data_IF_196818596033
#
_entry.id   IF_196818596033
#
_cell.length_a   1.000
_cell.length_b   1.000
_cell.length_c   1.000
_cell.angle_alpha   90.00
_cell.angle_beta   90.00
_cell.angle_gamma   90.00
#
_symmetry.space_group_name_H-M   'P 1'
#
loop_
_entity.id
_entity.type
_entity.pdbx_description
1 polymer ?
#
# COMPACT_ATOMS: atom_id res chain seq x y z
N UNK A 1 13.27 2.89 -16.87
CA UNK A 1 12.02 3.87 -17.50
C UNK A 1 11.37 4.19 -16.35
N UNK A 2 11.71 5.51 -15.76
CA UNK A 2 10.10 5.84 -14.60
C UNK A 2 8.92 5.49 -14.93
N UNK A 3 8.68 4.84 -13.99
CA UNK A 3 6.99 3.95 -14.36
C UNK A 3 5.86 5.25 -14.30
N UNK A 4 6.12 6.87 -13.13
CA UNK A 4 5.89 7.71 -13.37
C UNK A 4 6.12 8.56 -14.17
N UNK A 5 4.88 9.20 -14.97
CA UNK A 5 4.86 10.40 -15.80
C UNK A 5 5.44 11.32 -14.92
N UNK A 6 5.84 12.62 -15.38
CA UNK A 6 5.80 13.85 -15.04
C UNK A 6 4.29 14.24 -14.00
N UNK A 7 3.11 14.67 -14.94
CA UNK A 7 2.08 14.61 -14.21
C UNK A 7 1.64 13.85 -13.35
N UNK A 8 1.94 12.59 -13.46
CA UNK A 8 1.56 11.70 -12.37
C UNK A 8 2.00 11.40 -10.90
N UNK A 9 3.52 12.76 -10.99
CA UNK A 9 4.50 12.80 -9.99
C UNK A 9 3.70 14.10 -9.61
N UNK A 10 3.67 15.15 -10.23
CA UNK A 10 3.19 16.40 -10.04
C UNK A 10 1.47 16.06 -8.78
N UNK A 11 0.25 15.08 -9.19
CA UNK A 11 -0.83 14.57 -8.71
C UNK A 11 -0.92 13.88 -7.51
N UNK A 12 0.17 13.30 -7.41
CA UNK A 12 0.62 12.67 -6.27
C UNK A 12 1.45 13.03 -5.16
N UNK A 13 2.66 14.37 -5.99
CA UNK A 13 2.54 15.53 -4.77
C UNK A 13 1.81 16.18 -4.44
N UNK A 14 1.00 16.40 -4.83
CA UNK A 14 -0.23 17.39 -5.06
C UNK A 14 -1.00 16.64 -3.54
N UNK A 15 -0.97 15.26 -3.63
CA UNK A 15 -2.18 14.75 -2.82
C UNK A 15 -1.35 14.47 -1.54
N UNK A 16 -0.24 14.32 -1.61
CA UNK A 16 0.99 14.40 -0.61
C UNK A 16 1.20 15.47 0.31
N UNK A 17 0.52 16.51 0.02
CA UNK A 17 0.11 17.58 0.88
C UNK A 17 -0.73 17.25 2.17
N UNK A 18 -1.80 16.55 1.83
CA UNK A 18 -2.70 16.24 2.72
C UNK A 18 -1.58 15.13 4.21
N UNK A 19 -1.03 14.61 3.60
CA UNK A 19 -0.19 13.75 4.79
C UNK A 19 0.70 14.14 5.90
N UNK A 20 -0.59 13.90 6.93
CA UNK A 20 0.24 14.47 8.68
C UNK A 20 0.83 13.54 8.94
N UNK A 21 0.62 11.85 9.09
CA UNK A 21 1.86 11.58 10.19
C UNK A 21 2.83 10.67 9.08
N UNK A 22 3.41 9.48 9.54
CA UNK A 22 4.66 9.09 8.53
C UNK A 22 4.15 7.74 7.92
N UNK A 23 4.67 7.74 7.08
CA UNK A 23 3.86 6.11 6.22
C UNK A 23 5.04 5.26 5.84
N UNK A 24 5.10 4.07 6.44
CA UNK A 24 5.79 2.96 6.31
C UNK A 24 5.20 2.42 5.01
N UNK A 25 5.82 1.70 4.10
CA UNK A 25 5.35 0.96 2.82
C UNK A 25 6.25 0.28 2.79
N UNK A 26 5.98 -1.57 3.35
CA UNK A 26 7.03 -2.55 3.00
C UNK A 26 6.56 -3.65 2.04
N UNK A 27 7.69 -3.48 0.85
CA UNK A 27 7.09 -4.45 -0.21
C UNK A 27 8.31 -5.75 0.03
N UNK A 28 7.18 -6.67 0.06
CA UNK A 28 7.36 -8.12 -0.47
C UNK A 28 7.60 -8.91 -1.37
N UNK A 29 9.19 -9.15 -1.82
CA UNK A 29 9.29 -9.20 -3.28
C UNK A 29 9.84 -10.69 -3.58
N UNK A 30 10.72 -10.93 -4.71
CA UNK A 30 11.73 -12.10 -4.46
C UNK A 30 12.48 -11.77 -6.03
N UNK A 31 13.56 -12.34 -6.40
CA UNK A 31 14.33 -12.70 -7.74
C UNK A 31 13.96 -13.19 -8.48
N UNK A 32 13.44 -14.82 -7.71
CA UNK A 32 13.40 -15.38 -8.95
C UNK A 32 11.92 -16.04 -9.06
N UNK A 33 11.71 -16.08 -10.36
CA UNK A 33 10.07 -16.96 -10.29
C UNK A 33 8.75 -15.70 -10.21
N UNK A 34 9.14 -14.64 -10.54
CA UNK A 34 7.63 -13.08 -9.98
C UNK A 34 8.12 -12.33 -10.91
N UNK A 35 7.38 -12.38 -12.11
CA UNK A 35 7.19 -10.94 -13.41
C UNK A 35 7.09 -10.13 -12.93
N UNK A 36 6.74 -9.39 -11.89
CA UNK A 36 6.00 -8.01 -11.32
C UNK A 36 6.79 -7.56 -10.34
N UNK A 37 7.09 -8.32 -9.48
CA UNK A 37 8.29 -8.03 -8.28
C UNK A 37 9.61 -6.87 -8.25
N UNK A 38 9.65 -6.72 -8.96
CA UNK A 38 10.72 -5.38 -9.47
C UNK A 38 10.26 -4.26 -9.92
N UNK A 39 8.84 -4.88 -10.73
CA UNK A 39 8.42 -3.37 -10.89
C UNK A 39 7.78 -2.83 -10.35
N UNK A 40 7.27 -3.75 -9.16
CA UNK A 40 6.50 -3.45 -7.50
C UNK A 40 7.61 -2.52 -6.88
N UNK A 41 8.44 -3.03 -6.92
CA UNK A 41 9.40 -2.34 -6.11
C UNK A 41 9.60 -0.55 -6.84
N UNK A 42 10.22 -0.88 -7.80
CA UNK A 42 10.06 0.59 -8.67
C UNK A 42 9.37 1.21 -8.48
N UNK A 43 7.90 1.15 -8.59
CA UNK A 43 6.74 1.52 -8.65
C UNK A 43 6.37 2.34 -6.50
N UNK A 44 6.68 1.47 -5.98
CA UNK A 44 6.97 2.08 -4.68
C UNK A 44 7.61 2.80 -4.39
N UNK A 45 8.77 2.46 -4.87
CA UNK A 45 9.98 3.27 -4.67
C UNK A 45 9.76 4.95 -5.24
N UNK A 46 9.06 5.13 -6.46
CA UNK A 46 8.95 6.36 -7.32
C UNK A 46 8.41 6.90 -6.14
N UNK A 47 7.14 6.59 -6.10
CA UNK A 47 5.91 6.66 -4.66
C UNK A 47 6.51 7.57 -3.65
N UNK A 48 7.50 6.53 -2.70
CA UNK A 48 7.37 7.27 -1.45
C UNK A 48 8.57 8.34 -1.84
N UNK A 49 9.56 8.27 -2.74
CA UNK A 49 10.56 9.28 -3.04
C UNK A 49 10.10 11.07 -3.23
N UNK A 50 8.44 10.81 -3.51
CA UNK A 50 7.87 12.19 -3.72
C UNK A 50 7.63 12.93 -2.58
N UNK A 51 8.14 12.06 -0.96
CA UNK A 51 7.73 12.87 0.11
C UNK A 51 8.62 12.72 0.72
N UNK A 52 9.11 12.96 2.04
CA UNK A 52 10.08 13.08 2.93
C UNK A 52 8.88 12.45 4.32
N UNK A 53 7.83 12.03 4.52
CA UNK A 53 6.77 11.08 5.46
C UNK A 53 6.73 10.03 4.73
N UNK A 54 7.34 9.32 3.97
CA UNK A 54 7.11 8.09 3.52
C UNK A 54 8.19 7.33 3.09
N UNK A 55 8.28 5.95 3.77
CA UNK A 55 9.45 4.98 3.36
C UNK A 55 9.31 3.77 2.90
N UNK A 56 10.12 3.29 2.39
CA UNK A 56 10.05 1.74 2.34
C UNK A 56 11.04 0.74 2.51
N UNK A 57 10.37 -0.29 2.86
CA UNK A 57 11.53 -1.41 3.02
C UNK A 57 11.27 -2.66 2.35
N UNK A 58 11.99 -3.48 1.72
CA UNK A 58 12.22 -4.24 0.89
C UNK A 58 12.36 -5.61 1.87
N UNK A 59 11.71 -6.45 1.27
CA UNK A 59 11.71 -8.12 2.54
C UNK A 59 11.40 -8.84 1.37
N UNK A 60 12.38 -9.85 1.94
CA UNK A 60 11.62 -11.09 0.70
C UNK A 60 10.98 -12.29 1.57
N UNK A 61 10.45 -12.82 0.22
CA UNK A 61 8.91 -13.76 1.50
C UNK A 61 8.99 -14.99 1.95
N UNK A 62 10.91 -15.47 1.28
CA UNK A 62 11.09 -17.04 2.34
C UNK A 62 12.18 -16.25 3.31
N UNK A 63 13.39 -15.05 2.70
CA UNK A 63 14.22 -15.25 4.30
C UNK A 63 13.96 -14.32 5.58
N UNK A 64 12.74 -13.36 5.08
CA UNK A 64 12.06 -12.65 5.86
C UNK A 64 10.99 -13.10 6.40
N UNK A 65 10.83 -15.18 6.68
CA UNK A 65 9.23 -15.31 7.14
C UNK A 65 8.70 -15.11 8.53
N UNK A 66 9.25 -14.76 9.64
CA UNK A 66 8.66 -13.91 10.73
C UNK A 66 7.96 -12.75 10.35
N UNK A 67 8.49 -11.90 9.74
CA UNK A 67 7.75 -10.84 9.18
C UNK A 67 6.96 -11.27 8.32
N UNK A 68 6.89 -12.09 7.34
CA UNK A 68 5.74 -12.05 6.40
C UNK A 68 5.08 -12.83 6.92
N UNK A 69 4.90 -13.89 7.91
CA UNK A 69 3.78 -14.60 9.03
C UNK A 69 3.59 -13.48 9.90
N UNK A 70 3.82 -12.73 10.12
CA UNK A 70 3.15 -11.33 11.27
C UNK A 70 2.59 -10.32 10.14
N UNK A 71 3.26 -10.37 9.10
CA UNK A 71 2.21 -9.28 8.66
C UNK A 71 0.84 -9.97 7.42
N UNK A 72 0.46 -11.32 7.89
CA UNK A 72 -0.13 -12.10 6.70
C UNK A 72 0.08 -12.49 5.23
N UNK A 73 1.19 -12.44 4.76
CA UNK A 73 1.94 -12.32 3.39
C UNK A 73 2.57 -13.45 3.15
N UNK A 74 1.47 -14.12 2.32
CA UNK A 74 1.65 -15.51 1.96
C UNK A 74 2.34 -15.43 0.42
N UNK A 75 2.79 -14.36 -0.67
CA UNK A 75 2.40 -14.28 -1.79
C UNK A 75 3.13 -13.22 -2.02
N UNK A 76 3.84 -13.08 -3.28
CA UNK A 76 4.49 -12.07 -3.72
C UNK A 76 4.03 -11.48 -5.35
N UNK A 77 4.11 -10.49 -5.94
CA UNK A 77 4.58 -9.16 -4.65
C UNK A 77 3.15 -8.77 -4.35
N UNK A 78 3.85 -8.22 -2.87
CA UNK A 78 2.91 -7.95 -1.78
C UNK A 78 3.28 -6.40 -1.10
N UNK A 79 2.46 -5.20 -1.20
CA UNK A 79 2.68 -4.42 -0.64
C UNK A 79 1.91 -3.74 0.28
N UNK A 80 2.56 -3.66 1.32
CA UNK A 80 1.97 -3.28 2.90
C UNK A 80 2.20 -1.93 3.13
N UNK A 81 1.09 -0.94 3.61
CA UNK A 81 0.73 0.10 3.65
C UNK A 81 0.17 0.79 5.56
N UNK A 82 0.89 0.90 5.49
CA UNK A 82 1.26 1.32 7.18
C UNK A 82 0.94 2.84 7.99
N UNK A 83 0.48 3.39 9.09
CA UNK A 83 0.44 4.25 9.19
C UNK A 83 1.75 4.55 10.57
N UNK A 84 0.68 5.07 11.91
CA UNK A 84 1.01 4.82 13.30
C UNK A 84 0.83 3.65 13.60
N UNK A 85 -0.24 2.68 13.09
CA UNK A 85 0.27 1.97 13.18
C UNK A 85 -0.04 0.44 11.92
N UNK A 86 0.06 -0.41 11.81
CA UNK A 86 -0.57 -1.64 10.69
C UNK A 86 -1.69 -1.68 10.77
N UNK A 87 -2.79 -0.91 9.57
CA UNK A 87 -4.22 -0.93 9.03
C UNK A 87 -5.00 -2.25 8.70
N UNK A 88 -4.04 -3.05 8.19
CA UNK A 88 -4.47 -4.18 7.30
C UNK A 88 -4.40 -3.89 6.13
N UNK A 89 -4.04 -3.03 5.55
CA UNK A 89 -4.17 -3.23 4.43
C UNK A 89 -2.80 -3.43 3.20
N UNK A 90 -3.41 -4.43 2.37
CA UNK A 90 -2.23 -5.45 1.77
C UNK A 90 -2.78 -4.86 0.08
N UNK A 91 -1.78 -5.04 -0.89
CA UNK A 91 -1.70 -5.22 -2.23
C UNK A 91 -1.13 -6.31 -2.67
N UNK A 92 -2.03 -6.90 -3.08
CA UNK A 92 -1.25 -8.59 -3.75
C UNK A 92 -1.55 -8.18 -5.43
N UNK A 93 -0.16 -8.73 -5.75
CA UNK A 93 -0.04 -7.85 -7.25
C UNK A 93 0.47 -6.40 -7.53
N UNK A 94 1.39 -6.50 -9.05
CA UNK A 94 1.35 -4.37 -8.87
C UNK A 94 0.32 -3.59 -8.53
N UNK A 95 0.31 -2.75 -8.00
CA UNK A 95 -1.18 -1.77 -7.94
C UNK A 95 -0.61 -1.05 -8.90
N UNK A 96 -0.83 -0.85 -10.26
CA UNK A 96 -0.45 -0.33 -11.31
C UNK A 96 -1.72 0.14 -12.35
N UNK A 97 -1.90 1.02 -13.11
CA UNK A 97 -3.19 1.28 -14.34
C UNK A 97 -4.16 2.20 -12.99
N UNK A 98 -5.10 1.25 -12.83
CA UNK A 98 -6.62 2.11 -12.59
C UNK A 98 -5.99 1.51 -10.71
N UNK A 99 -5.90 1.03 -10.57
CA UNK A 99 -5.17 0.69 -8.81
C UNK A 99 -4.33 1.25 -8.14
N UNK A 100 -3.36 1.97 -9.25
CA UNK A 100 -2.61 3.22 -8.44
C UNK A 100 -3.43 4.27 -7.74
N UNK A 101 -3.66 4.54 -8.10
CA UNK A 101 -5.19 5.61 -7.25
C UNK A 101 -5.99 5.19 -5.75
N UNK A 102 -5.95 3.91 -5.95
CA UNK A 102 -6.02 2.93 -4.74
C UNK A 102 -4.66 3.06 -3.76
N UNK A 103 -3.40 2.53 -4.16
CA UNK A 103 -2.37 2.87 -3.29
C UNK A 103 -2.32 3.91 -2.93
N UNK A 104 -2.18 5.14 -3.34
CA UNK A 104 -2.37 6.67 -3.33
C UNK A 104 -3.09 7.21 -1.87
N UNK A 105 -4.32 6.55 -2.60
CA UNK A 105 -5.47 7.07 -1.22
C UNK A 105 -5.19 6.03 -0.01
N UNK A 106 -4.30 4.97 0.13
CA UNK A 106 -4.43 3.82 1.14
C UNK A 106 -3.25 4.92 1.91
N UNK A 107 -2.02 5.26 1.21
CA UNK A 107 -0.72 6.26 1.74
C UNK A 107 -2.04 7.37 2.54
N UNK A 108 -2.68 8.32 1.85
CA UNK A 108 -2.91 8.96 2.48
C UNK A 108 -3.94 8.75 3.70
N UNK A 109 -4.69 7.94 3.54
CA UNK A 109 -5.55 6.98 4.41
C UNK A 109 -4.51 6.81 5.80
N UNK A 110 -4.17 6.18 5.83
CA UNK A 110 -3.23 5.40 7.08
C UNK A 110 -2.36 6.87 7.49
N UNK A 111 -1.62 7.82 6.62
CA UNK A 111 -1.04 9.15 6.99
C UNK A 111 -2.10 9.93 7.95
N UNK A 112 -3.28 9.94 7.41
CA UNK A 112 -4.46 11.11 8.27
C UNK A 112 -5.31 10.51 8.94
N UNK A 113 -5.59 9.32 9.29
CA UNK A 113 -6.38 8.54 10.11
C UNK A 113 -7.52 8.70 10.00
N UNK A 114 -8.26 9.45 8.85
CA UNK A 114 -9.03 9.62 8.62
C UNK A 114 -10.33 9.05 7.38
N UNK A 115 -10.73 8.33 7.91
CA UNK A 115 -11.91 7.56 6.90
C UNK A 115 -12.77 8.55 6.01
N UNK A 116 -13.15 8.94 4.53
CA UNK A 116 -14.45 9.10 4.73
C UNK A 116 -15.20 8.30 4.66
N UNK A 117 -16.13 7.97 5.57
CA UNK A 117 -17.28 7.49 6.37
C UNK A 117 -18.19 8.03 6.49
N UNK A 118 -19.48 7.93 6.37
CA UNK A 118 -20.71 8.31 6.93
C UNK A 118 -20.91 7.77 8.34
N UNK A 119 -21.09 8.51 9.27
CA UNK A 119 -21.59 8.46 10.51
C UNK A 119 -22.36 6.92 11.16
N UNK A 120 -23.11 7.14 10.30
CA UNK A 120 -24.08 5.32 9.57
C UNK A 120 -23.45 4.46 9.38
N UNK A 121 -22.36 4.53 8.50
CA UNK A 121 -21.74 3.73 7.98
C UNK A 121 -20.21 3.04 9.04
N UNK A 122 -20.15 4.42 9.99
CA UNK A 122 -19.36 4.40 11.31
C UNK A 122 -19.98 3.29 12.61
N UNK A 123 -20.74 3.66 12.43
CA UNK A 123 -22.07 2.77 13.73
C UNK A 123 -22.04 1.29 13.31
N UNK A 124 -22.13 0.81 11.94
CA UNK A 124 -22.42 0.04 11.42
C UNK A 124 -21.43 -0.85 11.47
N UNK A 125 -20.04 -0.52 11.33
CA UNK A 125 -18.78 -1.51 11.36
C UNK A 125 -18.56 -1.52 12.89
N UNK A 126 -18.96 -0.01 13.58
CA UNK A 126 -18.46 -0.19 14.51
C UNK A 126 -19.30 -1.61 15.59
N UNK A 127 -20.14 -2.28 14.66
CA UNK A 127 -21.17 -3.37 15.71
C UNK A 127 -20.44 -4.82 15.19
N UNK A 128 -19.65 -4.45 14.48
CA UNK A 128 -18.95 -6.17 13.90
C UNK A 128 -18.82 -6.82 14.92
N UNK A 129 -19.09 -8.05 14.97
CA UNK A 129 -19.23 -9.33 16.27
C UNK A 129 -17.67 -10.21 16.36
N UNK A 130 -16.93 -9.85 15.24
CA UNK A 130 -15.40 -10.48 14.57
C UNK A 130 -14.88 -9.82 13.58
N UNK A 131 -13.01 -10.13 13.68
CA UNK A 131 -12.96 -9.68 12.44
C UNK A 131 -12.90 -9.73 11.24
N UNK A 132 -12.80 -9.28 10.33
CA UNK A 132 -13.65 -8.91 9.05
C UNK A 132 -12.68 -8.82 8.12
N UNK A 133 -12.12 -10.28 6.72
CA UNK A 133 -11.01 -10.12 6.33
C UNK A 133 -11.65 -10.01 4.98
N UNK A 134 -11.71 -8.64 4.14
CA UNK A 134 -11.41 -8.34 3.32
C UNK A 134 -10.71 -8.43 1.95
N UNK A 135 -11.57 -9.43 0.92
CA UNK A 135 -10.64 -9.59 -0.19
C UNK A 135 -10.99 -8.72 -1.92
N UNK A 136 -10.44 -7.88 -1.76
CA UNK A 136 -10.96 -7.02 -3.48
C UNK A 136 -10.21 -7.40 -4.61
N UNK A 137 -10.54 -8.40 -5.30
CA UNK A 137 -10.59 -8.94 -6.94
C UNK A 137 -10.24 -7.87 -7.47
N UNK A 138 -9.12 -7.31 -8.16
CA UNK A 138 -8.83 -6.77 -9.49
C UNK A 138 -8.42 -7.11 -10.76
N UNK A 139 -8.49 -6.90 -12.03
CA UNK A 139 -7.87 -6.76 -13.03
C UNK A 139 -7.21 -5.34 -13.48
N UNK A 140 -5.77 -5.23 -13.60
CA UNK A 140 -5.54 -4.04 -14.02
C UNK A 140 -5.43 -4.22 -15.93
N UNK A 141 -6.84 -3.48 -15.88
CA UNK A 141 -7.11 -3.21 -17.57
C UNK A 141 -6.23 -2.23 -18.37
#
# INVERSE_FOLDING_TARGET
MPILTDRDREAVTKEFEKLTDPVKVTVFSQELGSETCQQTEWLVKEVVDLTDKASMEVLNLILDREKAEAYGVDRVPAVVVEGTKDYGIRFFGIPAGYEFTNLIDAVVLVSTGKPSLSEETRAALAALASPVHIKVFATPT
#
